data_IF_549250574169
#
_entry.id   IF_549250574169
#
_cell.length_a   1.000
_cell.length_b   1.000
_cell.length_c   1.000
_cell.angle_alpha   90.00
_cell.angle_beta   90.00
_cell.angle_gamma   90.00
#
_symmetry.space_group_name_H-M   'P 1'
#
loop_
_entity.id
_entity.type
_entity.pdbx_description
1 polymer ?
#
# COMPACT_ATOMS: atom_id res chain seq x y z
N UNK A 1 -20.35 -15.56 8.39
CA UNK A 1 -19.62 -13.93 8.70
C UNK A 1 -19.60 -13.57 7.38
N UNK A 2 -21.00 -12.61 6.95
CA UNK A 2 -20.85 -11.53 5.53
C UNK A 2 -20.32 -11.26 5.58
N UNK A 3 -19.32 -10.80 4.50
CA UNK A 3 -18.50 -9.67 4.41
C UNK A 3 -19.42 -8.81 3.99
N UNK A 4 -19.39 -7.56 3.42
CA UNK A 4 -20.46 -6.46 3.13
C UNK A 4 -18.96 -6.11 2.36
N UNK A 5 -19.38 -6.11 1.32
CA UNK A 5 -18.51 -5.51 0.05
C UNK A 5 -18.68 -3.87 -0.74
N UNK A 6 -19.33 -2.99 0.03
CA UNK A 6 -19.16 -2.11 -0.77
C UNK A 6 -18.61 -0.50 -1.00
N UNK A 7 -18.62 -0.91 -2.55
CA UNK A 7 -18.26 0.43 -3.71
C UNK A 7 -16.27 0.58 -4.06
N UNK A 8 -16.49 -0.15 -4.96
CA UNK A 8 -15.61 0.45 -5.71
C UNK A 8 -15.95 1.44 -6.66
N UNK A 9 -15.56 3.08 -6.40
CA UNK A 9 -15.78 3.53 -7.34
C UNK A 9 -14.20 3.81 -8.48
N UNK A 10 -14.70 3.72 -9.76
CA UNK A 10 -14.05 4.02 -10.96
C UNK A 10 -14.52 5.77 -10.60
N UNK A 11 -13.28 6.44 -10.91
CA UNK A 11 -13.34 7.72 -11.27
C UNK A 11 -13.94 8.34 -12.93
N UNK A 12 -14.37 7.25 -13.18
CA UNK A 12 -14.79 7.42 -14.61
C UNK A 12 -16.49 6.53 -14.36
N UNK A 13 -17.63 7.54 -14.56
CA UNK A 13 -19.12 7.48 -14.24
C UNK A 13 -19.30 6.69 -15.19
N UNK A 14 -18.88 4.90 -14.86
CA UNK A 14 -19.99 4.39 -14.83
C UNK A 14 -20.03 3.17 -13.97
N UNK A 15 -20.77 2.78 -13.39
CA UNK A 15 -20.84 1.15 -12.22
C UNK A 15 -20.49 0.33 -13.13
N UNK A 16 -19.20 0.09 -12.81
CA UNK A 16 -18.46 -1.13 -13.08
C UNK A 16 -18.43 -2.27 -12.92
N UNK A 17 -18.92 -3.53 -13.14
CA UNK A 17 -19.69 -4.38 -12.74
C UNK A 17 -18.08 -5.09 -12.13
N UNK A 18 -18.02 -5.70 -10.75
CA UNK A 18 -16.90 -6.14 -9.99
C UNK A 18 -16.60 -7.47 -10.59
N UNK A 19 -15.44 -7.11 -11.53
CA UNK A 19 -15.32 -9.04 -11.96
C UNK A 19 -13.57 -8.60 -11.30
N UNK A 20 -13.28 -7.62 -10.66
CA UNK A 20 -12.18 -7.81 -10.68
C UNK A 20 -11.49 -7.87 -8.99
N UNK A 21 -12.41 -8.64 -7.98
CA UNK A 21 -11.86 -8.58 -6.84
C UNK A 21 -10.98 -9.97 -6.73
N UNK A 22 -11.23 -10.80 -7.54
CA UNK A 22 -9.94 -11.98 -6.84
C UNK A 22 -8.37 -11.31 -7.80
N UNK A 23 -8.43 -10.40 -9.34
CA UNK A 23 -7.13 -9.54 -9.05
C UNK A 23 -7.08 -8.87 -8.36
N UNK A 24 -7.48 -7.71 -7.29
CA UNK A 24 -7.10 -7.47 -6.78
C UNK A 24 -6.63 -7.93 -5.49
N UNK A 25 -7.08 -9.33 -5.18
CA UNK A 25 -6.83 -9.90 -3.89
C UNK A 25 -5.38 -10.64 -4.16
N UNK A 26 -5.56 -10.78 -5.96
CA UNK A 26 -3.77 -11.68 -5.84
C UNK A 26 -2.95 -10.19 -6.52
N UNK A 27 -3.00 -9.34 -6.45
CA UNK A 27 -2.15 -7.85 -6.76
C UNK A 27 -1.70 -7.69 -5.03
N UNK A 28 -2.64 -7.97 -3.86
CA UNK A 28 -2.33 -7.69 -2.66
C UNK A 28 -1.25 -8.75 -2.19
N UNK A 29 -1.35 -10.30 -2.83
CA UNK A 29 -0.49 -11.38 -2.63
C UNK A 29 0.94 -11.60 -3.62
N UNK A 30 0.96 -10.73 -4.73
CA UNK A 30 1.99 -11.31 -5.40
C UNK A 30 2.84 -9.98 -6.07
N UNK A 31 3.70 -9.69 -5.34
CA UNK A 31 4.59 -8.65 -5.58
C UNK A 31 4.92 -8.74 -7.03
N UNK A 32 5.00 -9.43 -7.81
CA UNK A 32 5.53 -9.62 -9.24
C UNK A 32 4.69 -8.94 -10.11
N UNK A 33 3.16 -9.67 -9.74
CA UNK A 33 1.78 -8.31 -10.46
C UNK A 33 1.80 -7.01 -9.76
N UNK A 34 2.10 -7.08 -8.97
CA UNK A 34 1.79 -5.61 -8.21
C UNK A 34 3.38 -4.43 -9.06
N UNK A 35 4.66 -5.13 -8.94
CA UNK A 35 5.30 -4.43 -9.61
C UNK A 35 5.04 -4.57 -11.16
N UNK A 36 4.34 -5.00 -11.50
CA UNK A 36 4.37 -4.84 -13.30
C UNK A 36 3.20 -4.07 -13.37
N UNK A 37 2.07 -4.24 -12.73
CA UNK A 37 0.96 -2.67 -12.38
C UNK A 37 1.51 -1.61 -12.05
N UNK A 38 3.18 -1.43 -10.93
CA UNK A 38 3.57 -0.18 -10.67
C UNK A 38 4.35 0.14 -12.09
N UNK A 39 5.22 -0.42 -12.81
CA UNK A 39 6.02 -0.19 -14.09
C UNK A 39 5.19 -0.05 -14.80
N UNK A 40 4.07 0.13 -15.00
CA UNK A 40 2.93 0.34 -16.67
C UNK A 40 2.44 2.22 -15.91
N UNK A 41 2.04 2.17 -14.38
CA UNK A 41 1.69 3.45 -13.94
C UNK A 41 2.90 4.20 -14.02
N UNK A 42 4.14 4.06 -13.46
CA UNK A 42 5.37 5.01 -13.41
C UNK A 42 5.55 5.47 -14.68
N UNK A 43 4.88 4.70 -15.76
CA UNK A 43 5.45 5.15 -17.77
C UNK A 43 4.78 5.91 -18.02
N UNK A 44 3.71 5.83 -17.72
CA UNK A 44 2.35 6.46 -18.21
C UNK A 44 1.28 5.53 -19.43
N UNK A 45 2.61 5.08 -20.28
CA UNK A 45 2.56 4.18 -21.09
C UNK A 45 3.43 3.27 -21.57
N UNK A 46 3.10 2.18 -21.71
CA UNK A 46 3.92 1.12 -21.41
C UNK A 46 3.82 0.03 -22.86
N UNK A 47 4.88 -0.83 -23.47
CA UNK A 47 4.72 -1.70 -24.55
C UNK A 47 4.93 -3.21 -23.53
N UNK A 48 4.36 -4.31 -24.18
CA UNK A 48 4.43 -5.85 -23.51
C UNK A 48 6.09 -6.01 -23.75
N UNK A 49 6.96 -5.71 -24.76
CA UNK A 49 7.75 -5.92 -24.61
C UNK A 49 9.00 -5.20 -23.80
N UNK A 50 8.93 -3.31 -23.56
CA UNK A 50 9.25 -2.48 -22.99
C UNK A 50 9.06 -3.00 -21.58
N UNK A 51 7.73 -4.11 -20.85
CA UNK A 51 7.54 -4.40 -19.99
C UNK A 51 8.10 -5.67 -19.41
N UNK A 52 8.16 -6.91 -20.24
CA UNK A 52 9.70 -7.47 -20.85
C UNK A 52 11.20 -7.30 -19.86
N UNK A 53 11.44 -6.12 -20.42
CA UNK A 53 12.94 -6.13 -20.54
C UNK A 53 12.92 -5.49 -19.32
N UNK A 54 11.87 -4.82 -18.61
CA UNK A 54 11.98 -4.11 -16.99
C UNK A 54 11.55 -4.90 -16.13
N UNK A 55 10.97 -6.02 -15.87
CA UNK A 55 10.53 -7.04 -15.24
C UNK A 55 11.47 -8.07 -14.60
N UNK A 56 11.67 -8.84 -14.03
CA UNK A 56 12.09 -10.55 -13.16
C UNK A 56 11.74 -11.26 -13.65
N UNK A 57 10.61 -11.46 -14.55
CA UNK A 57 9.53 -12.63 -14.33
C UNK A 57 9.75 -12.52 -15.89
N UNK A 58 9.55 -13.80 -16.36
CA UNK A 58 9.03 -14.45 -18.15
C UNK A 58 8.52 -13.77 -18.99
N UNK A 59 8.69 -13.71 -20.43
CA UNK A 59 7.91 -13.05 -20.94
C UNK A 59 6.40 -13.82 -20.83
N UNK A 60 6.22 -14.94 -20.62
CA UNK A 60 4.78 -15.22 -21.11
C UNK A 60 4.29 -14.84 -19.20
N UNK A 61 4.92 -14.87 -18.44
CA UNK A 61 4.25 -13.99 -17.42
C UNK A 61 3.49 -12.98 -17.28
N UNK A 62 4.30 -12.06 -17.87
CA UNK A 62 4.28 -10.73 -18.09
C UNK A 62 2.74 -10.65 -18.83
N UNK A 63 2.55 -11.54 -19.99
CA UNK A 63 1.70 -11.82 -20.84
C UNK A 63 0.63 -11.99 -20.28
N UNK A 64 0.78 -13.09 -18.96
CA UNK A 64 -0.23 -13.74 -18.20
C UNK A 64 -0.73 -12.63 -17.47
N UNK A 65 0.05 -11.56 -16.66
CA UNK A 65 -0.67 -10.47 -15.74
C UNK A 65 -1.00 -9.03 -16.27
N UNK A 66 -0.64 -8.85 -17.70
CA UNK A 66 -1.15 -7.83 -18.73
C UNK A 66 -2.43 -8.19 -19.09
N UNK A 67 -2.86 -9.58 -19.11
CA UNK A 67 -4.24 -10.04 -19.53
C UNK A 67 -5.32 -9.85 -18.24
N UNK A 68 -4.66 -10.03 -16.89
CA UNK A 68 -5.13 -10.38 -16.09
C UNK A 68 -5.78 -9.05 -15.00
N UNK A 69 -4.76 -7.60 -15.52
CA UNK A 69 -4.73 -6.43 -14.68
C UNK A 69 -5.71 -5.92 -16.12
N UNK A 70 -6.03 -6.05 -16.69
CA UNK A 70 -6.89 -5.91 -18.12
C UNK A 70 -8.30 -6.19 -18.11
N UNK A 71 -8.24 -7.61 -17.83
CA UNK A 71 -9.36 -8.21 -17.16
C UNK A 71 -10.27 -7.71 -16.02
N UNK A 72 -9.57 -7.24 -15.27
CA UNK A 72 -9.68 -7.01 -14.16
C UNK A 72 -10.19 -5.10 -13.78
N UNK A 73 -9.49 -4.52 -15.26
CA UNK A 73 -10.08 -2.96 -15.19
C UNK A 73 -9.09 -2.04 -14.78
N UNK A 74 -8.05 -2.69 -13.91
CA UNK A 74 -6.83 -2.12 -13.80
C UNK A 74 -5.79 -1.37 -14.65
N UNK A 75 -5.68 -1.78 -15.73
CA UNK A 75 -5.21 -1.61 -16.95
C UNK A 75 -6.03 -1.57 -18.20
N UNK A 76 -5.72 -0.30 -18.90
CA UNK A 76 -6.44 -0.59 -20.21
C UNK A 76 -5.64 -0.33 -21.38
N UNK A 77 -6.07 -0.86 -22.61
CA UNK A 77 -5.17 -1.46 -23.76
C UNK A 77 -5.24 -0.11 -24.83
N UNK A 78 -4.51 0.86 -25.26
CA UNK A 78 -4.43 1.48 -26.27
C UNK A 78 -3.88 1.17 -27.71
N UNK A 79 -3.84 0.83 -28.70
CA UNK A 79 -3.41 0.75 -30.38
C UNK A 79 -2.80 2.14 -30.40
N UNK A 80 -1.55 2.17 -30.79
CA UNK A 80 -1.02 2.99 -31.20
C UNK A 80 -0.94 2.93 -33.10
N UNK A 81 -1.07 4.34 -33.51
CA UNK A 81 -1.28 4.63 -35.32
C UNK A 81 -0.06 3.40 -36.34
N UNK A 82 0.74 2.51 -34.98
CA UNK A 82 1.39 1.18 -35.61
C UNK A 82 0.70 -0.11 -35.68
N UNK A 83 -0.45 -0.53 -34.67
CA UNK A 83 -1.38 -1.19 -34.25
C UNK A 83 -0.21 -1.95 -33.21
N UNK A 84 0.45 -1.13 -32.56
CA UNK A 84 1.44 -1.71 -31.24
C UNK A 84 0.71 -1.03 -29.95
N UNK A 85 0.01 -2.54 -29.58
CA UNK A 85 -0.41 -2.55 -28.16
C UNK A 85 0.05 -1.93 -26.83
N UNK A 86 -0.25 -0.72 -26.52
CA UNK A 86 0.22 0.41 -25.11
C UNK A 86 -0.73 0.24 -24.02
N UNK A 87 -0.33 0.03 -22.60
CA UNK A 87 -0.68 -0.51 -21.39
C UNK A 87 -0.55 0.65 -20.78
N UNK A 88 -1.86 1.28 -20.17
CA UNK A 88 -2.30 2.39 -19.58
C UNK A 88 -2.81 2.05 -17.96
N UNK A 89 -2.16 2.23 -16.33
CA UNK A 89 -2.85 2.29 -15.43
C UNK A 89 -3.94 2.60 -15.27
N UNK A 90 -4.99 2.52 -14.73
CA UNK A 90 -6.23 2.77 -14.19
C UNK A 90 -5.93 2.93 -13.09
N UNK A 91 -6.55 4.20 -12.63
CA UNK A 91 -7.13 4.79 -11.08
C UNK A 91 -8.10 3.57 -10.38
N UNK A 92 -7.80 3.44 -8.98
CA UNK A 92 -8.46 3.05 -9.02
C UNK A 92 -9.10 3.53 -7.27
N UNK A 93 -9.68 3.11 -6.06
CA UNK A 93 -10.14 2.98 -4.96
C UNK A 93 -10.76 2.10 -4.33
N UNK A 94 -10.42 0.96 -3.53
CA UNK A 94 -10.97 0.04 -2.87
C UNK A 94 -11.23 0.31 -1.54
N UNK A 95 -12.37 0.72 -1.10
CA UNK A 95 -12.65 0.70 0.52
C UNK A 95 -13.04 -0.70 1.12
N UNK A 96 -12.02 -0.92 1.87
CA UNK A 96 -11.97 -2.02 3.10
C UNK A 96 -12.74 -1.75 4.31
N UNK A 97 -13.88 -2.37 4.84
CA UNK A 97 -14.40 -2.06 6.21
C UNK A 97 -13.94 -3.20 7.11
N UNK A 98 -12.79 -3.87 7.75
CA UNK A 98 -12.94 -4.75 8.77
C UNK A 98 -13.51 -4.48 10.40
N UNK A 99 -14.31 -5.09 10.84
CA UNK A 99 -14.98 -4.38 12.22
C UNK A 99 -15.25 -3.40 12.27
N UNK A 100 -14.59 -2.51 12.35
CA UNK A 100 -14.92 -0.99 12.41
C UNK A 100 -13.91 0.34 11.88
N UNK A 101 -12.87 -1.11 11.17
CA UNK A 101 -11.47 0.11 10.50
C UNK A 101 -12.34 0.12 9.00
N UNK A 102 -11.65 1.18 8.61
CA UNK A 102 -12.18 1.35 6.92
C UNK A 102 -10.71 2.04 6.78
N UNK A 103 -9.81 1.30 5.26
CA UNK A 103 -9.11 1.56 4.87
C UNK A 103 -8.89 1.70 3.24
N UNK A 104 -8.03 2.51 2.72
CA UNK A 104 -8.15 2.22 1.36
C UNK A 104 -6.97 1.59 0.93
N UNK A 105 -7.41 1.00 -0.26
CA UNK A 105 -6.41 0.07 -0.87
C UNK A 105 -6.18 0.94 -2.03
N UNK A 106 -5.29 1.78 -2.23
CA UNK A 106 -5.10 2.93 -3.49
C UNK A 106 -3.71 2.21 -4.41
N UNK A 107 -3.54 2.55 -6.16
CA UNK A 107 -2.28 2.43 -6.69
C UNK A 107 -1.03 2.93 -5.98
N UNK A 108 -0.82 4.17 -5.36
CA UNK A 108 -0.19 3.59 -4.15
C UNK A 108 0.13 2.83 -2.86
N UNK A 109 -0.43 2.83 -2.35
CA UNK A 109 -0.41 1.74 -1.81
C UNK A 109 0.29 0.49 -2.10
N UNK A 110 -0.17 0.09 -3.88
CA UNK A 110 0.63 -1.31 -4.70
C UNK A 110 2.00 -1.07 -4.57
N UNK A 111 1.85 0.39 -5.24
CA UNK A 111 3.46 0.85 -5.43
C UNK A 111 4.44 0.26 -4.28
N UNK A 112 3.92 0.88 -2.99
CA UNK A 112 4.92 0.42 -1.47
C UNK A 112 4.65 -1.46 -1.21
N UNK A 113 3.72 -1.93 -1.68
CA UNK A 113 3.78 -3.04 -1.36
C UNK A 113 4.68 -4.39 -2.47
N UNK A 114 4.39 -3.60 -3.50
CA UNK A 114 5.60 -3.83 -4.75
C UNK A 114 7.29 -4.17 -4.66
N UNK A 115 7.81 -2.98 -3.54
CA UNK A 115 8.77 -3.36 -2.81
C UNK A 115 9.03 -3.87 -1.35
N UNK A 116 8.01 -4.69 -0.86
CA UNK A 116 8.20 -5.24 0.17
C UNK A 116 9.39 -6.28 0.04
N UNK A 117 9.75 -6.59 -1.12
CA UNK A 117 10.82 -7.88 -0.91
C UNK A 117 12.56 -6.63 -0.59
N UNK A 118 11.99 -5.99 -0.58
CA UNK A 118 13.61 -4.41 -0.54
C UNK A 118 13.48 -4.02 0.84
N UNK A 119 12.47 -4.19 1.54
CA UNK A 119 12.25 -3.28 2.65
C UNK A 119 11.47 -4.46 3.98
N UNK A 120 12.37 -5.25 4.78
CA UNK A 120 12.14 -6.25 5.38
C UNK A 120 10.81 -5.82 6.32
N UNK A 121 11.06 -4.71 7.09
CA UNK A 121 9.71 -4.10 8.19
C UNK A 121 8.20 -4.11 7.38
N UNK A 122 8.15 -3.54 5.97
CA UNK A 122 6.94 -4.12 5.13
C UNK A 122 6.40 -5.66 5.33
N UNK A 123 7.68 -6.74 4.90
CA UNK A 123 7.02 -7.92 4.62
C UNK A 123 6.47 -8.43 6.08
N UNK A 124 7.41 -8.16 7.16
CA UNK A 124 7.15 -8.78 8.43
C UNK A 124 5.49 -8.25 8.97
N UNK A 125 5.59 -6.99 8.52
CA UNK A 125 4.34 -6.20 9.00
C UNK A 125 3.05 -7.36 8.29
N UNK A 126 3.42 -7.52 6.98
CA UNK A 126 2.06 -7.89 6.61
C UNK A 126 2.13 -9.41 6.14
N UNK A 127 2.93 -10.23 6.62
CA UNK A 127 3.46 -11.52 7.13
C UNK A 127 2.24 -11.39 8.62
N UNK A 128 3.05 -10.95 9.53
CA UNK A 128 2.55 -10.97 11.00
C UNK A 128 1.12 -10.30 11.58
N UNK A 129 0.51 -9.46 10.57
CA UNK A 129 -0.54 -8.99 11.10
C UNK A 129 -1.24 -8.58 9.53
N UNK A 130 -1.10 -8.84 8.60
CA UNK A 130 -1.63 -8.48 7.39
C UNK A 130 -1.97 -7.78 6.93
N UNK A 131 -2.56 -7.47 5.11
CA UNK A 131 -3.21 -6.19 4.49
C UNK A 131 -4.00 -5.03 5.39
N UNK A 132 -5.19 -5.34 5.71
CA UNK A 132 -5.42 -4.24 6.53
C UNK A 132 -4.77 -3.50 8.19
N UNK A 133 -3.71 -3.96 8.37
CA UNK A 133 -3.34 -3.36 9.17
C UNK A 133 -2.29 -2.60 8.58
N UNK A 134 -1.43 -2.88 7.61
CA UNK A 134 -0.64 -2.42 6.79
C UNK A 134 -1.10 -1.36 6.19
N UNK A 135 -2.08 -1.53 5.53
CA UNK A 135 -3.04 -0.39 4.66
C UNK A 135 -3.16 0.72 5.95
N UNK A 136 -3.83 0.55 6.98
CA UNK A 136 -4.17 1.29 8.17
C UNK A 136 -2.54 2.05 8.40
N UNK A 137 -1.81 0.96 8.66
CA UNK A 137 -0.44 1.74 8.97
C UNK A 137 0.38 2.83 8.17
N UNK A 138 0.03 2.47 6.69
CA UNK A 138 0.37 3.41 6.02
C UNK A 138 0.00 4.99 5.74
N UNK A 139 -1.92 5.02 6.19
CA UNK A 139 -2.90 5.77 6.13
C UNK A 139 -1.98 6.99 7.32
N UNK A 140 -2.11 5.84 8.18
CA UNK A 140 -1.21 7.27 9.85
C UNK A 140 0.04 7.37 9.63
N UNK A 141 0.72 6.93 8.70
CA UNK A 141 2.22 7.08 8.09
C UNK A 141 2.80 8.69 7.51
N UNK A 142 1.38 8.60 6.53
CA UNK A 142 0.80 10.02 5.50
C UNK A 142 0.29 10.74 6.58
N UNK A 143 -0.44 10.54 7.56
CA UNK A 143 -0.75 11.63 8.90
C UNK A 143 0.29 12.07 9.61
N UNK A 144 1.16 11.14 10.06
CA UNK A 144 2.32 11.61 10.96
C UNK A 144 3.18 12.47 9.86
N UNK A 145 3.30 12.26 8.82
CA UNK A 145 4.16 13.58 7.82
C UNK A 145 3.75 14.84 7.71
N UNK A 146 2.29 14.94 8.20
CA UNK A 146 1.76 16.09 8.58
C UNK A 146 1.94 16.56 9.57
N UNK A 147 1.94 15.42 10.60
CA UNK A 147 2.09 15.92 12.24
C UNK A 147 0.96 15.75 12.61
N UNK A 148 -0.06 15.25 12.10
CA UNK A 148 -1.49 14.82 13.35
C UNK A 148 -1.31 13.59 13.72
N UNK A 149 -0.44 12.45 13.79
CA UNK A 149 0.06 11.71 14.74
C UNK A 149 1.42 11.49 14.96
N UNK A 150 1.78 10.51 16.34
CA UNK A 150 2.81 10.18 16.43
C UNK A 150 3.41 8.68 16.23
N UNK A 151 4.81 8.03 15.64
CA UNK A 151 4.61 7.00 15.98
C UNK A 151 3.79 6.28 17.03
N UNK A 152 4.14 6.49 18.11
CA UNK A 152 3.63 5.83 19.23
C UNK A 152 2.34 5.51 19.08
N UNK A 153 1.38 6.74 18.60
CA UNK A 153 -0.09 6.30 18.20
C UNK A 153 -0.44 5.45 17.32
N UNK A 154 0.44 5.68 16.10
CA UNK A 154 1.20 4.75 14.86
C UNK A 154 1.28 3.05 15.61
N UNK A 155 1.78 2.74 16.47
CA UNK A 155 2.08 1.35 17.14
C UNK A 155 0.38 1.04 17.99
N UNK A 156 0.37 2.08 18.88
CA UNK A 156 -0.89 1.63 19.58
C UNK A 156 -2.61 1.57 18.67
N UNK A 157 -2.16 2.18 17.46
CA UNK A 157 -3.64 2.01 16.76
C UNK A 157 -3.49 0.68 15.90
N UNK A 158 -2.52 0.15 15.57
CA UNK A 158 -2.21 -0.52 14.54
C UNK A 158 -2.53 -1.84 15.29
N UNK A 159 -2.11 -1.91 16.55
CA UNK A 159 -1.40 -3.26 17.80
C UNK A 159 -0.15 -3.38 17.09
N UNK A 160 1.02 -2.98 16.65
CA UNK A 160 2.31 -3.18 16.62
C UNK A 160 3.10 -2.53 17.60
N UNK A 161 4.26 -3.82 17.92
CA UNK A 161 5.33 -3.31 18.64
C UNK A 161 5.96 -1.92 18.84
N UNK A 162 6.48 -1.23 19.25
CA UNK A 162 6.86 0.44 19.09
C UNK A 162 8.16 0.21 18.05
N UNK A 163 8.90 -0.63 17.88
CA UNK A 163 10.30 -1.23 16.92
C UNK A 163 9.49 -1.76 15.77
N UNK A 164 8.94 -2.26 15.56
CA UNK A 164 8.42 -2.90 14.06
C UNK A 164 7.37 -1.14 13.46
N UNK A 165 7.08 -0.61 14.39
CA UNK A 165 6.23 0.24 13.94
C UNK A 165 7.23 1.71 13.48
N UNK A 166 8.45 1.79 14.37
CA UNK A 166 9.22 2.71 13.61
C UNK A 166 9.87 1.98 12.66
N UNK A 167 10.91 0.87 12.44
CA UNK A 167 10.67 0.04 11.26
C UNK A 167 10.31 0.37 10.09
N UNK A 168 8.99 0.45 10.17
CA UNK A 168 7.82 0.45 9.32
C UNK A 168 7.54 2.18 8.76
N UNK A 169 7.56 3.21 9.95
CA UNK A 169 7.37 4.59 9.45
C UNK A 169 8.95 4.63 8.48
N UNK A 170 10.31 4.39 8.91
CA UNK A 170 11.57 4.53 8.00
C UNK A 170 11.37 4.08 7.29
N UNK A 171 11.28 2.57 6.97
CA UNK A 171 10.49 2.67 4.95
C UNK A 171 9.65 3.32 4.66
N UNK A 172 8.46 3.53 4.78
CA UNK A 172 7.46 4.07 4.33
C UNK A 172 7.99 5.61 4.13
N UNK A 173 9.02 6.22 4.74
CA UNK A 173 9.18 7.81 4.94
C UNK A 173 10.56 7.94 3.27
N UNK A 174 11.21 6.81 2.85
CA UNK A 174 12.07 6.75 2.46
C UNK A 174 11.40 6.23 0.94
N UNK A 175 10.43 5.53 0.65
CA UNK A 175 10.02 4.79 -0.48
C UNK A 175 9.04 5.90 -0.93
N UNK A 176 7.87 6.49 0.25
CA UNK A 176 7.13 7.44 -0.12
C UNK A 176 7.85 9.48 -0.64
N UNK A 177 9.18 9.09 -0.11
CA UNK A 177 9.95 10.76 -0.03
C UNK A 177 9.54 11.48 0.72
N UNK A 178 8.62 11.49 1.98
CA UNK A 178 8.28 11.68 2.89
C UNK A 178 9.19 12.72 3.54
N UNK A 179 10.67 13.33 2.70
CA UNK A 179 11.40 13.97 3.85
C UNK A 179 11.98 13.01 4.98
N UNK A 180 12.83 14.28 5.92
CA UNK A 180 13.93 13.53 6.67
C UNK A 180 12.59 13.66 8.45
N UNK A 181 12.41 12.89 8.42
CA UNK A 181 11.67 12.69 9.96
C UNK A 181 12.44 13.42 10.82
N UNK A 182 12.46 15.17 10.91
CA UNK A 182 13.67 15.62 12.21
C UNK A 182 13.01 15.10 13.52
N UNK A 183 11.98 14.67 13.52
CA UNK A 183 11.24 14.70 14.88
C UNK A 183 11.25 12.82 15.47
N UNK A 184 11.60 12.01 14.37
CA UNK A 184 12.04 10.92 14.52
C UNK A 184 13.39 10.45 15.40
N UNK A 185 13.08 10.07 16.50
CA UNK A 185 14.66 9.44 17.02
C UNK A 185 15.03 8.68 15.74
N UNK A 186 16.59 8.95 15.15
CA UNK A 186 17.02 8.17 14.25
C UNK A 186 17.33 6.49 14.91
N UNK A 187 17.13 6.13 15.71
CA UNK A 187 17.22 5.08 16.63
C UNK A 187 16.72 4.70 17.73
N UNK A 188 15.66 3.66 17.26
CA UNK A 188 14.99 3.26 18.94
C UNK A 188 15.96 2.57 19.42
N UNK A 189 15.33 3.84 20.85
CA UNK A 189 15.46 3.53 22.72
C UNK A 189 14.79 2.61 23.27
N UNK A 190 14.89 1.62 23.66
CA UNK A 190 13.64 1.33 24.74
C UNK A 190 13.20 2.58 25.59
N UNK A 191 13.63 2.90 25.88
CA UNK A 191 13.85 4.25 26.85
C UNK A 191 12.98 5.78 26.38
N UNK A 192 13.05 5.52 24.94
CA UNK A 192 11.64 6.75 24.39
C UNK A 192 10.19 6.27 24.59
N UNK A 193 9.98 5.33 25.13
CA UNK A 193 8.34 5.06 25.81
C UNK A 193 8.41 5.00 27.37
N UNK A 194 9.24 5.42 28.12
CA UNK A 194 8.98 5.50 29.02
C UNK A 194 8.54 6.32 30.26
N UNK A 195 8.91 7.63 29.43
CA UNK A 195 9.17 9.44 29.75
C UNK A 195 7.58 9.94 29.91
N UNK A 196 6.43 9.09 29.43
CA UNK A 196 5.11 9.32 29.13
C UNK A 196 4.18 8.93 29.86
N UNK A 197 4.17 7.57 30.41
CA UNK A 197 3.30 7.13 31.27
C UNK A 197 3.18 7.36 32.68
N UNK A 198 4.14 8.02 33.15
CA UNK A 198 3.74 8.79 34.40
C UNK A 198 3.21 10.31 34.45
N UNK A 199 3.64 10.62 33.18
CA UNK A 199 2.28 11.83 33.42
C UNK A 199 1.10 11.87 33.01
N UNK A 200 0.65 10.88 32.24
CA UNK A 200 -0.88 10.46 32.20
C UNK A 200 -1.41 9.78 33.50
N UNK A 201 -0.73 9.18 34.86
CA UNK A 201 -1.08 8.67 35.91
C UNK A 201 -1.33 9.84 36.62
N UNK A 202 -0.48 10.80 36.66
CA UNK A 202 -0.44 12.17 37.53
C UNK A 202 -1.83 12.64 37.10
N UNK A 203 -1.98 13.05 35.58
CA UNK A 203 -3.56 13.78 35.31
C UNK A 203 -4.66 12.92 35.89
N UNK A 204 -4.47 11.61 36.11
CA UNK A 204 -5.82 10.80 36.74
C UNK A 204 -5.98 10.58 37.84
N UNK A 205 -5.29 10.84 38.60
CA UNK A 205 -5.28 10.35 40.36
C UNK A 205 -5.66 11.77 41.18
N UNK A 206 -5.34 13.05 40.62
CA UNK A 206 -5.66 14.22 40.96
C UNK A 206 -7.18 14.88 40.61
N UNK A 207 -8.44 14.11 40.27
CA UNK A 207 -9.12 14.44 40.41
C UNK A 207 -10.56 13.30 41.42
#
# INVERSE_FOLDING_TARGET
>A
MSYDTEHVRNAGDTPGTVTGIPTFAELLENPSLASLYTSIRRSDTATGPELVETTTVSKKTVYDYLHKLEQAGLISTVNDDSGTARYTAEEFELTLTVRKTEVSITPELIEVFAQKNEYPAIDRVLEDHGIVTFALAYDLVTAHSEGEVTIRQIASLTDLSPGTAYDLVEALYTILDLGDDESAPTTYTPDDFNEDESDLLEELTDN
#
